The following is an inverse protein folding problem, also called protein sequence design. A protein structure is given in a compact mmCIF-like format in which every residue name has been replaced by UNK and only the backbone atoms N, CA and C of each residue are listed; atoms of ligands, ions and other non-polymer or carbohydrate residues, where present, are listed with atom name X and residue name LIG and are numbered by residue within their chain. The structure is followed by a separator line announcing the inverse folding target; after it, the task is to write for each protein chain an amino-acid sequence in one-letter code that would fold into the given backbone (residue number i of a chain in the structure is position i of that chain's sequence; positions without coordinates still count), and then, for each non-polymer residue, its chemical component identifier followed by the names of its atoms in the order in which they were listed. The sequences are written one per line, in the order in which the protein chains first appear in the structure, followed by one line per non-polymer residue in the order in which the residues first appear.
data_IF_471291627374
#
_entry.id   IF_471291627374
#
_cell.length_a   1.000
_cell.length_b   1.000
_cell.length_c   1.000
_cell.angle_alpha   90.00
_cell.angle_beta   90.00
_cell.angle_gamma   90.00
#
_symmetry.space_group_name_H-M   'P 1'
#
loop_
_entity.id
_entity.type
_entity.pdbx_description
1 polymer ?
#
# COMPACT_ATOMS: atom_id res chain seq x y z
N UNK A 1 13.25 2.40 15.81
CA UNK A 1 11.84 2.34 16.26
C UNK A 1 11.49 1.74 14.73
N UNK A 2 9.95 1.19 14.81
CA UNK A 2 9.56 0.95 13.52
C UNK A 2 8.15 1.28 13.49
N UNK A 3 7.27 1.14 11.96
CA UNK A 3 6.23 1.25 12.31
C UNK A 3 5.22 0.39 12.33
N UNK A 4 4.08 0.40 12.94
CA UNK A 4 3.58 -0.75 13.33
C UNK A 4 1.93 -0.29 12.93
N UNK A 5 1.02 -1.35 12.27
CA UNK A 5 -0.21 -1.16 11.94
C UNK A 5 -1.25 -1.48 12.85
N UNK A 6 -1.85 -1.45 13.57
CA UNK A 6 -3.20 -1.84 13.96
C UNK A 6 -4.49 -2.68 12.98
N UNK A 7 -4.91 -3.53 13.34
CA UNK A 7 -5.12 -4.21 12.26
C UNK A 7 -6.59 -4.98 13.17
N UNK A 8 -7.83 -4.65 12.83
CA UNK A 8 -9.19 -4.83 13.15
C UNK A 8 -10.24 -5.33 12.22
N UNK A 9 -10.36 -6.57 12.38
CA UNK A 9 -11.30 -7.03 11.58
C UNK A 9 -11.20 -7.14 10.16
N UNK A 10 -9.33 -7.48 9.40
CA UNK A 10 -8.90 -7.25 8.08
C UNK A 10 -8.34 -6.06 7.98
N UNK A 11 -8.40 -5.14 8.49
CA UNK A 11 -8.37 -3.22 8.00
C UNK A 11 -7.64 -2.70 8.92
N UNK A 12 -6.81 -2.03 8.51
CA UNK A 12 -5.94 -1.10 8.94
C UNK A 12 -6.62 0.47 9.62
N UNK A 13 -6.64 0.25 11.11
CA UNK A 13 -7.45 1.14 12.14
C UNK A 13 -5.87 2.44 11.57
N UNK A 14 -5.04 2.39 12.34
CA UNK A 14 -3.66 3.63 12.64
C UNK A 14 -3.06 2.82 11.99
N UNK A 15 -1.86 3.79 11.97
CA UNK A 15 -0.24 3.18 11.80
C UNK A 15 0.63 4.04 13.27
N UNK A 16 1.33 3.47 13.96
CA UNK A 16 2.49 4.36 15.04
C UNK A 16 3.59 4.23 14.78
N UNK A 17 4.57 4.66 15.12
CA UNK A 17 5.93 4.44 15.27
C UNK A 17 6.69 4.30 16.87
N UNK A 18 6.39 3.09 16.58
CA UNK A 18 7.16 2.51 18.44
C UNK A 18 8.47 1.33 18.27
N UNK A 19 8.78 0.69 19.39
CA UNK A 19 9.34 0.11 19.29
C UNK A 19 8.59 -1.61 19.64
N UNK A 20 9.43 -2.64 19.42
CA UNK A 20 8.35 -3.60 19.20
C UNK A 20 8.04 -4.06 20.85
N UNK A 21 9.01 -3.61 21.47
CA UNK A 21 8.95 -3.97 23.33
C UNK A 21 7.78 -3.55 23.72
N UNK A 22 7.31 -2.14 23.62
CA UNK A 22 6.16 -1.29 23.35
C UNK A 22 4.68 -2.27 22.83
N UNK A 23 4.93 -2.45 21.85
CA UNK A 23 3.94 -2.80 21.26
C UNK A 23 3.24 -4.11 21.89
N UNK A 24 4.59 -5.25 22.75
CA UNK A 24 4.43 -6.39 23.18
C UNK A 24 3.89 -6.09 24.74
N UNK A 25 3.89 -4.67 25.60
CA UNK A 25 3.47 -4.55 26.91
C UNK A 25 2.17 -4.72 26.88
N UNK A 26 0.97 -4.49 25.60
CA UNK A 26 -0.09 -4.36 25.62
C UNK A 26 -0.41 -2.72 25.99
N UNK A 27 0.54 -1.65 26.44
CA UNK A 27 -0.16 -0.10 26.34
C UNK A 27 -0.95 0.49 25.27
N UNK A 28 -1.02 -0.36 23.90
CA UNK A 28 -1.74 0.21 22.74
C UNK A 28 -2.81 -0.48 22.60
N UNK A 29 -3.01 -1.55 23.52
CA UNK A 29 -4.18 -2.96 22.76
C UNK A 29 -3.52 -4.36 22.87
N UNK A 30 -4.24 -4.96 22.09
CA UNK A 30 -3.99 -6.15 21.99
C UNK A 30 -2.70 -6.36 20.87
N UNK A 31 -1.55 -7.22 21.32
CA UNK A 31 -0.18 -7.00 20.72
C UNK A 31 0.31 -7.73 19.13
N UNK A 32 -1.47 -8.98 18.98
CA UNK A 32 -2.14 -9.81 18.20
C UNK A 32 -2.73 -8.84 17.42
N UNK A 33 -2.89 -7.66 17.18
CA UNK A 33 -3.74 -6.78 16.31
C UNK A 33 -2.67 -5.77 15.56
N UNK A 34 -1.34 -5.73 16.21
CA UNK A 34 -0.32 -4.83 15.18
C UNK A 34 0.64 -5.94 14.54
N UNK A 35 1.09 -5.29 13.30
CA UNK A 35 1.66 -5.57 12.55
C UNK A 35 1.98 -4.53 12.07
N UNK A 36 4.06 -5.34 11.52
CA UNK A 36 5.00 -4.34 11.28
C UNK A 36 4.89 -4.53 10.07
N UNK A 37 5.52 -2.91 9.40
CA UNK A 37 5.39 -2.43 8.28
C UNK A 37 6.37 -1.55 8.15
N UNK A 38 6.66 -1.18 7.18
CA UNK A 38 8.20 -0.44 5.93
C UNK A 38 7.44 0.57 5.91
N UNK A 39 7.82 1.97 5.70
CA UNK A 39 7.59 2.81 5.53
C UNK A 39 8.12 3.25 3.75
N UNK A 40 9.08 2.22 3.44
CA UNK A 40 9.83 3.07 2.24
C UNK A 40 9.39 1.58 0.95
N UNK A 41 8.30 1.29 1.44
CA UNK A 41 7.86 -0.24 0.46
C UNK A 41 6.61 -0.11 -0.01
N UNK A 42 6.67 -0.76 -1.25
CA UNK A 42 5.58 -0.79 -2.09
C UNK A 42 5.77 -1.37 -3.26
N UNK A 43 4.78 -2.19 -3.93
CA UNK A 43 4.66 -2.96 -5.28
C UNK A 43 5.40 -4.14 -4.73
N UNK A 44 6.42 -4.57 -3.65
CA UNK A 44 7.23 -5.53 -3.38
C UNK A 44 8.60 -4.85 -3.53
N UNK A 45 8.46 -3.63 -3.41
CA UNK A 45 10.06 -2.74 -3.59
C UNK A 45 10.51 -2.26 -2.39
N UNK A 46 11.75 -2.35 -1.73
CA UNK A 46 12.03 -1.52 -0.78
C UNK A 46 12.98 0.12 -1.29
N UNK A 47 12.98 1.52 -1.16
CA UNK A 47 12.80 2.31 -1.04
C UNK A 47 14.02 3.15 -0.55
N UNK A 48 15.44 3.42 -1.13
CA UNK A 48 16.03 4.68 -0.34
C UNK A 48 15.54 5.74 -0.36
N UNK A 49 16.52 6.87 0.39
CA UNK A 49 16.05 7.63 0.05
C UNK A 49 16.08 8.86 -0.55
N UNK A 50 16.78 8.09 -1.65
CA UNK A 50 17.08 9.05 -3.23
C UNK A 50 15.47 8.68 -3.98
N UNK A 51 14.98 7.82 -3.40
CA UNK A 51 13.02 7.37 -4.72
C UNK A 51 13.74 6.29 -5.09
N UNK A 52 15.37 5.63 -5.31
CA UNK A 52 15.16 3.95 -5.63
C UNK A 52 15.18 3.31 -5.44
N UNK A 53 15.08 2.51 -5.98
CA UNK A 53 14.92 0.90 -5.39
C UNK A 53 16.70 0.44 -4.93
N UNK A 54 16.46 0.11 -3.79
CA UNK A 54 17.81 -0.21 -2.81
C UNK A 54 18.48 -1.39 -2.28
N UNK A 55 17.62 -2.44 -3.50
CA UNK A 55 17.81 -3.76 -2.48
C UNK A 55 17.22 -4.61 -1.20
N UNK A 56 17.15 -3.61 -0.57
CA UNK A 56 16.08 -3.77 0.66
C UNK A 56 14.95 -4.68 1.27
N UNK A 57 14.92 -4.72 2.30
CA UNK A 57 13.48 -6.13 2.55
C UNK A 57 12.43 -5.19 2.30
N UNK A 58 11.07 -6.04 1.69
CA UNK A 58 9.88 -5.07 0.69
C UNK A 58 9.10 -5.37 2.10
N UNK A 59 8.91 -5.23 2.93
CA UNK A 59 8.59 -5.87 4.10
C UNK A 59 7.05 -6.06 3.81
N UNK A 60 6.40 -7.13 3.66
CA UNK A 60 4.88 -6.98 3.60
C UNK A 60 4.37 -6.46 2.41
N UNK A 61 5.04 -6.42 0.83
CA UNK A 61 5.13 -5.70 -0.04
C UNK A 61 4.47 -4.24 -0.13
N UNK A 62 4.03 -3.68 1.00
CA UNK A 62 3.29 -2.45 0.65
C UNK A 62 3.30 -1.87 1.71
N UNK A 63 3.86 -0.16 2.10
CA UNK A 63 3.57 0.82 3.28
C UNK A 63 2.33 0.57 4.06
N UNK A 64 1.53 0.17 5.35
CA UNK A 64 -0.04 0.23 5.65
C UNK A 64 -0.26 1.70 5.76
N UNK A 65 -1.35 2.07 4.91
CA UNK A 65 -1.91 3.20 5.26
C UNK A 65 -3.52 2.93 5.78
N UNK A 66 -4.23 4.23 6.65
CA UNK A 66 -5.19 3.75 7.09
C UNK A 66 -6.45 2.99 6.23
N UNK A 67 -7.23 1.94 6.59
CA UNK A 67 -7.82 1.88 5.44
C UNK A 67 -7.72 0.70 4.87
N UNK A 68 -6.44 0.87 4.31
CA UNK A 68 -5.77 -0.51 3.68
C UNK A 68 -6.15 -1.55 4.54
N UNK A 69 -6.54 -2.81 3.43
CA UNK A 69 -6.72 -4.61 4.11
C UNK A 69 -5.23 -5.18 4.15
N UNK A 70 -5.25 -6.10 5.41
CA UNK A 70 -3.89 -6.62 5.84
C UNK A 70 -4.57 -8.25 5.49
N UNK A 71 -4.05 -9.13 4.41
CA UNK A 71 -4.04 -10.38 4.08
C UNK A 71 -3.08 -11.37 5.18
N UNK A 72 -3.69 -11.64 5.64
CA UNK A 72 -3.28 -12.59 7.01
C UNK A 72 -2.34 -14.22 5.92
N UNK A 73 -3.05 -14.52 5.56
CA UNK A 73 -2.75 -15.91 4.34
C UNK A 73 -1.31 -15.20 3.75
N UNK A 74 -1.79 -14.51 2.67
CA UNK A 74 -0.06 -13.93 1.87
C UNK A 74 0.47 -13.34 2.96
N UNK A 75 0.46 -12.65 3.84
CA UNK A 75 1.06 -11.58 4.72
C UNK A 75 1.59 -10.33 4.17
N UNK A 76 0.43 -9.60 3.89
CA UNK A 76 0.55 -8.54 2.69
C UNK A 76 -0.56 -7.32 3.07
N UNK A 77 0.08 -6.43 2.83
CA UNK A 77 -1.18 -5.22 2.86
C UNK A 77 -1.27 -4.55 1.84
N UNK A 78 -2.59 -4.25 1.49
CA UNK A 78 -2.69 -3.57 0.12
C UNK A 78 -3.93 -2.95 0.24
N UNK A 79 -3.87 -1.86 -0.82
CA UNK A 79 -5.28 -0.73 -0.64
C UNK A 79 -6.50 -0.83 -0.90
N UNK A 80 -8.14 -0.37 -0.56
CA UNK A 80 -8.72 -0.41 -1.33
C UNK A 80 -8.75 -0.24 -2.32
N UNK A 81 -10.12 -1.33 -3.20
CA UNK A 81 -9.89 -1.42 -4.72
C UNK A 81 -10.27 0.21 -5.07
N UNK A 82 -10.19 0.91 -6.08
CA UNK A 82 -10.34 2.56 -6.57
C UNK A 82 -11.47 2.07 -7.18
N UNK A 83 -11.83 1.23 -8.25
CA UNK A 83 -12.61 1.36 -9.43
C UNK A 83 -12.86 -0.76 -9.63
N UNK A 84 -14.22 -0.07 -9.64
CA UNK A 84 -14.99 -2.00 -9.74
C UNK A 84 -14.06 -3.11 -11.30
N UNK A 85 -13.60 -1.88 -12.16
CA UNK A 85 -12.96 -2.52 -13.47
C UNK A 85 -11.88 -2.73 -12.86
N UNK A 86 -10.63 -2.13 -12.21
CA UNK A 86 -9.68 -2.59 -11.42
C UNK A 86 -9.41 -3.69 -10.88
N UNK A 87 -8.11 -4.63 -11.16
CA UNK A 87 -7.81 -5.99 -10.74
C UNK A 87 -6.37 -5.42 -9.99
N UNK A 88 -6.84 -6.54 -8.47
CA UNK A 88 -5.21 -6.32 -7.86
C UNK A 88 -4.22 -7.38 -8.36
N UNK A 89 -3.12 -7.02 -8.56
CA UNK A 89 -1.72 -8.16 -8.94
C UNK A 89 -1.28 -8.76 -7.72
N UNK A 90 -1.63 -10.06 -7.85
CA UNK A 90 -0.90 -10.51 -6.71
C UNK A 90 0.73 -11.05 -6.61
N UNK A 91 0.91 -10.51 -7.57
CA UNK A 91 3.07 -10.39 -7.40
C UNK A 91 3.13 -8.78 -6.51
N UNK A 92 2.77 -8.42 -7.08
CA UNK A 92 3.14 -6.16 -6.37
C UNK A 92 2.08 -5.76 -5.78
N UNK A 93 1.14 -6.49 -5.23
CA UNK A 93 -0.30 -6.04 -4.33
C UNK A 93 -0.56 -4.96 -4.56
N UNK A 94 -0.69 -4.36 -5.97
CA UNK A 94 -0.54 -3.20 -6.55
C UNK A 94 -2.41 -3.34 -7.02
N UNK A 95 -3.39 -2.44 -7.33
CA UNK A 95 -4.24 -2.76 -8.09
C UNK A 95 -4.07 -1.65 -9.84
N UNK A 96 -4.55 -2.21 -10.59
CA UNK A 96 -4.20 -1.52 -12.03
C UNK A 96 -5.85 -1.88 -13.08
N UNK A 97 -5.58 -0.65 -13.78
CA UNK A 97 -6.72 -0.70 -14.65
C UNK A 97 -6.32 -1.90 -15.42
N UNK A 98 -7.81 -2.03 -16.28
CA UNK A 98 -7.70 -2.80 -17.33
C UNK A 98 -6.78 -2.18 -18.47
N UNK A 99 -6.86 -1.33 -19.06
CA UNK A 99 -6.01 -0.53 -19.78
C UNK A 99 -4.50 0.73 -19.21
N UNK A 100 -3.57 0.29 -19.67
CA UNK A 100 -2.43 1.11 -18.99
C UNK A 100 -2.23 2.38 -19.03
N UNK A 101 -2.38 3.10 -18.49
CA UNK A 101 -2.55 4.35 -18.38
C UNK A 101 -0.94 5.18 -19.77
N UNK A 102 -1.83 5.82 -20.24
CA UNK A 102 -0.81 6.51 -21.43
C UNK A 102 0.49 7.30 -20.90
N UNK A 103 1.66 6.68 -21.52
CA UNK A 103 3.02 7.28 -21.04
C UNK A 103 4.02 8.03 -22.10
N UNK A 104 2.87 9.41 -22.95
CA UNK A 104 3.40 10.17 -23.49
C UNK A 104 3.62 11.73 -22.76
N UNK A 105 3.81 11.81 -21.25
CA UNK A 105 4.46 12.82 -20.70
C UNK A 105 3.12 13.71 -19.94
N UNK A 106 1.77 13.65 -20.68
CA UNK A 106 0.04 14.45 -20.81
C UNK A 106 -0.12 13.73 -19.26
N UNK A 107 -1.16 14.45 -19.00
CA UNK A 107 -2.39 13.85 -17.52
C UNK A 107 -3.53 13.48 -18.36
N UNK A 108 -4.01 12.53 -17.70
CA UNK A 108 -4.64 11.46 -17.81
C UNK A 108 -5.47 10.99 -16.38
N UNK A 109 -7.03 11.01 -16.56
CA UNK A 109 -7.58 10.87 -14.87
C UNK A 109 -8.57 9.43 -15.69
N UNK A 110 -8.58 8.71 -14.68
CA UNK A 110 -9.33 7.42 -15.13
C UNK A 110 -11.28 7.90 -15.54
N UNK A 111 -11.96 6.90 -16.10
CA UNK A 111 -12.86 7.53 -16.15
C UNK A 111 -13.65 5.84 -16.37
N UNK A 112 -14.38 5.27 -15.11
CA UNK A 112 -14.93 4.22 -15.08
C UNK A 112 -15.96 3.83 -15.50
N UNK A 113 -17.07 5.17 -16.38
CA UNK A 113 -18.01 4.56 -16.59
C UNK A 113 -18.04 4.29 -18.47
N UNK A 114 -16.86 4.74 -18.88
CA UNK A 114 -16.25 3.99 -20.34
C UNK A 114 -14.94 3.30 -20.33
N UNK A 115 -14.57 3.49 -18.87
CA UNK A 115 -13.11 2.67 -19.08
C UNK A 115 -12.17 2.93 -19.43
N UNK A 116 -11.83 4.04 -19.85
CA UNK A 116 -10.43 4.61 -20.77
C UNK A 116 -9.84 6.18 -20.00
N UNK A 117 -8.81 6.36 -19.96
CA UNK A 117 -8.29 7.39 -19.64
C UNK A 117 -8.74 8.81 -20.90
N UNK A 118 -8.96 9.07 -19.82
CA UNK A 118 -9.40 10.87 -20.21
C UNK A 118 -8.42 11.65 -20.24
N UNK A 119 -8.16 12.24 -21.46
CA UNK A 119 -7.02 13.81 -21.67
C UNK A 119 -7.64 14.51 -20.94
N UNK A 120 -6.74 15.27 -19.93
CA UNK A 120 -6.87 16.06 -18.70
C UNK A 120 -6.03 17.81 -19.51
N UNK A 121 -4.71 17.42 -19.41
CA UNK A 121 -4.03 18.78 -20.01
C UNK A 121 -2.95 18.15 -19.92
N UNK A 122 -1.34 19.44 -20.52
CA UNK A 122 -0.27 18.67 -20.57
C UNK A 122 0.53 18.80 -19.68
N UNK A 123 1.22 18.04 -19.24
CA UNK A 123 2.27 17.95 -18.23
C UNK A 123 3.19 19.38 -18.05
N UNK A 124 3.29 20.20 -16.92
CA UNK A 124 4.35 21.13 -16.88
C UNK A 124 5.76 20.91 -17.51
#
# INVERSE_FOLDING_TARGET
MSHFAQVVDGIVAQVIVAEQDFINSGAVGDPSQWVQTSYNTRGGVHYGPDGQPDGGVALRKNYAGIGYIYDRENDVFYAPQPYPSWQLNTTTWLWAPPIPCPTDGKIYEWNETSRSWVYQRDSL
#
